data_IF_878550910795
#
_entry.id   IF_878550910795
#
_cell.length_a   1.000
_cell.length_b   1.000
_cell.length_c   1.000
_cell.angle_alpha   90.00
_cell.angle_beta   90.00
_cell.angle_gamma   90.00
#
_symmetry.space_group_name_H-M   'P 1'
#
loop_
_entity.id
_entity.type
_entity.pdbx_description
1 polymer ?
#
# COMPACT_ATOMS: atom_id res chain seq x y z
N UNK A 1 13.12 -6.54 20.53
CA UNK A 1 12.90 -6.44 18.53
C UNK A 1 11.48 -6.66 18.67
N UNK A 2 11.04 -5.81 17.69
CA UNK A 2 10.13 -6.14 17.10
C UNK A 2 9.69 -6.73 15.35
N UNK A 3 8.62 -8.13 15.35
CA UNK A 3 8.36 -7.62 14.07
C UNK A 3 7.13 -7.02 13.37
N UNK A 4 7.61 -6.98 12.23
CA UNK A 4 6.39 -6.56 10.66
C UNK A 4 5.98 -7.48 9.93
N UNK A 5 5.05 -7.59 9.57
CA UNK A 5 5.33 -8.41 8.51
C UNK A 5 4.96 -7.66 7.31
N UNK A 6 4.55 -8.17 6.03
CA UNK A 6 4.33 -7.85 5.08
C UNK A 6 2.82 -8.15 4.29
N UNK A 7 1.59 -7.70 3.73
CA UNK A 7 0.60 -8.27 3.70
C UNK A 7 0.25 -7.46 2.29
N UNK A 8 -0.40 -8.66 1.11
CA UNK A 8 -1.02 -7.63 0.27
C UNK A 8 -1.97 -8.41 0.02
N UNK A 9 -3.21 -7.30 -0.66
CA UNK A 9 -4.60 -7.49 -0.62
C UNK A 9 -4.79 -8.76 -1.49
N UNK A 10 -4.19 -9.01 -2.43
CA UNK A 10 -4.67 -9.74 -3.60
C UNK A 10 -4.54 -11.53 -3.43
N UNK A 11 -5.61 -12.10 -3.64
CA UNK A 11 -5.47 -13.75 -2.57
C UNK A 11 -5.34 -14.61 -3.89
N UNK A 12 -4.59 -15.45 -4.17
CA UNK A 12 -4.46 -16.11 -5.37
C UNK A 12 -5.65 -17.57 -5.00
N UNK A 13 -5.98 -17.08 -6.60
CA UNK A 13 -7.63 -17.60 -6.65
C UNK A 13 -8.06 -19.40 -6.11
N UNK A 14 -6.96 -19.64 -6.39
CA UNK A 14 -6.92 -21.66 -5.68
C UNK A 14 -6.02 -21.84 -4.12
N UNK A 15 -5.45 -20.75 -3.37
CA UNK A 15 -5.17 -20.91 -2.31
C UNK A 15 -6.16 -21.39 -1.21
N UNK A 16 -5.70 -22.03 -0.17
CA UNK A 16 -6.23 -22.44 1.37
C UNK A 16 -7.19 -20.95 1.89
N UNK A 17 -6.30 -20.14 1.59
CA UNK A 17 -7.20 -18.54 2.36
C UNK A 17 -8.07 -18.33 1.55
N UNK A 18 -8.16 -18.62 0.13
CA UNK A 18 -9.37 -18.02 -1.11
C UNK A 18 -10.59 -19.85 -0.80
N UNK A 19 -10.24 -20.18 -0.48
CA UNK A 19 -11.22 -21.54 -0.38
C UNK A 19 -11.61 -21.42 1.43
N UNK A 20 -11.21 -20.98 1.50
CA UNK A 20 -11.79 -20.61 3.31
C UNK A 20 -12.16 -19.11 2.95
N UNK A 21 -12.66 -18.11 2.26
CA UNK A 21 -13.04 -17.18 1.46
C UNK A 21 -14.34 -17.12 1.50
N UNK A 22 -14.77 -18.32 0.61
CA UNK A 22 -15.73 -19.16 -0.32
C UNK A 22 -16.94 -19.43 1.15
N UNK A 23 -16.32 -20.02 1.84
CA UNK A 23 -16.60 -20.84 2.66
C UNK A 23 -17.50 -19.83 3.74
N UNK A 24 -17.28 -18.91 4.04
CA UNK A 24 -17.35 -17.31 5.06
C UNK A 24 -18.00 -16.12 3.94
N UNK A 25 -18.42 -16.76 2.90
CA UNK A 25 -19.48 -15.42 2.25
C UNK A 25 -18.95 -14.46 1.77
N UNK A 26 -17.52 -14.26 1.53
CA UNK A 26 -16.28 -13.04 1.91
C UNK A 26 -16.82 -11.94 0.39
N UNK A 27 -17.04 -11.40 0.41
CA UNK A 27 -17.15 -10.31 -1.10
C UNK A 27 -15.97 -9.96 -1.47
N UNK A 28 -15.97 -10.31 -3.17
CA UNK A 28 -14.74 -9.81 -3.84
C UNK A 28 -14.74 -8.77 -4.54
N UNK A 29 -13.56 -8.10 -5.26
CA UNK A 29 -14.83 -7.20 -6.42
C UNK A 29 -15.06 -7.95 -7.73
N UNK A 30 -15.97 -7.49 -8.07
CA UNK A 30 -16.92 -8.08 -8.97
C UNK A 30 -16.77 -7.58 -10.81
N UNK A 31 -16.74 -8.25 -11.58
CA UNK A 31 -17.55 -7.94 -12.94
C UNK A 31 -18.76 -7.61 -12.51
N UNK A 32 -19.53 -6.39 -13.28
CA UNK A 32 -21.33 -6.18 -12.82
C UNK A 32 -22.18 -6.66 -13.75
N UNK A 33 -21.44 -8.14 -14.47
CA UNK A 33 -22.26 -8.51 -15.67
C UNK A 33 -21.38 -10.09 -16.12
N UNK A 34 -22.35 -11.53 -15.82
CA UNK A 34 -21.37 -12.62 -16.21
C UNK A 34 -20.72 -12.56 -18.29
N UNK A 35 -21.35 -11.85 -18.58
CA UNK A 35 -20.62 -11.48 -20.64
C UNK A 35 -19.89 -10.71 -20.45
N UNK A 36 -19.35 -10.13 -19.57
CA UNK A 36 -17.96 -9.13 -19.18
C UNK A 36 -16.54 -10.72 -18.47
N UNK A 37 -17.18 -11.14 -17.77
CA UNK A 37 -16.31 -12.11 -17.22
C UNK A 37 -15.04 -12.91 -18.61
N UNK A 38 -13.70 -12.80 -18.32
CA UNK A 38 -12.51 -13.07 -18.86
C UNK A 38 -12.93 -14.47 -18.98
N UNK A 39 -13.63 -15.27 -19.45
CA UNK A 39 -13.81 -16.90 -19.80
C UNK A 39 -12.50 -17.73 -19.71
N UNK A 40 -11.59 -17.13 -20.56
CA UNK A 40 -10.08 -17.89 -20.51
C UNK A 40 -9.44 -17.79 -19.29
N UNK A 41 -9.54 -17.10 -18.53
CA UNK A 41 -9.03 -16.78 -17.10
C UNK A 41 -9.92 -18.01 -15.81
N UNK A 42 -11.16 -17.17 -16.09
CA UNK A 42 -11.98 -17.46 -15.06
C UNK A 42 -12.17 -18.93 -15.28
N UNK A 43 -12.41 -19.68 -15.99
CA UNK A 43 -12.29 -21.16 -16.37
C UNK A 43 -11.18 -22.04 -15.92
N UNK A 44 -9.95 -21.28 -15.51
CA UNK A 44 -8.78 -22.46 -15.14
C UNK A 44 -8.65 -22.42 -13.42
N UNK A 45 -9.38 -22.17 -12.78
CA UNK A 45 -9.81 -22.05 -11.60
C UNK A 45 -10.93 -22.64 -10.90
N UNK A 46 -11.29 -23.61 -10.84
CA UNK A 46 -12.41 -24.40 -10.36
C UNK A 46 -13.31 -23.61 -9.13
N UNK A 47 -12.25 -22.70 -8.45
CA UNK A 47 -13.03 -22.50 -7.25
C UNK A 47 -13.85 -21.34 -7.68
N UNK A 48 -13.53 -20.09 -8.74
CA UNK A 48 -14.00 -18.91 -9.40
C UNK A 48 -15.09 -19.20 -10.45
N UNK A 49 -15.03 -20.66 -11.46
CA UNK A 49 -15.69 -20.88 -12.33
C UNK A 49 -17.04 -20.47 -12.29
N UNK A 50 -17.52 -19.83 -12.67
CA UNK A 50 -19.25 -19.78 -13.25
C UNK A 50 -19.65 -18.48 -12.43
N UNK A 51 -18.26 -17.80 -11.30
CA UNK A 51 -18.43 -16.50 -10.73
C UNK A 51 -18.47 -14.76 -10.81
N UNK A 52 -18.47 -14.09 -10.81
CA UNK A 52 -18.14 -12.86 -11.24
C UNK A 52 -16.59 -11.67 -11.17
N UNK A 53 -16.44 -12.74 -10.20
CA UNK A 53 -14.69 -12.39 -9.41
C UNK A 53 -14.11 -12.06 -10.41
N UNK A 54 -13.62 -10.86 -10.54
CA UNK A 54 -12.58 -10.37 -11.52
C UNK A 54 -11.28 -10.79 -10.69
N UNK A 55 -10.61 -11.59 -11.97
CA UNK A 55 -9.28 -12.03 -11.34
C UNK A 55 -8.37 -11.06 -12.16
N UNK A 56 -7.29 -10.83 -11.17
CA UNK A 56 -5.88 -9.53 -12.14
C UNK A 56 -4.39 -11.02 -11.72
N UNK A 57 -3.22 -10.16 -12.10
CA UNK A 57 -2.50 -10.90 -11.27
C UNK A 57 -1.32 -9.99 -10.75
N UNK A 58 -0.62 -10.05 -9.80
CA UNK A 58 0.26 -9.64 -8.83
C UNK A 58 1.57 -10.34 -8.60
N UNK A 59 1.55 -10.81 -7.45
CA UNK A 59 3.18 -11.44 -7.09
C UNK A 59 2.87 -12.76 -7.18
N UNK A 60 1.75 -13.55 -6.62
CA UNK A 60 1.67 -14.51 -6.63
C UNK A 60 2.14 -15.41 -8.26
N UNK A 61 2.04 -16.84 -8.27
CA UNK A 61 2.50 -17.53 -9.60
C UNK A 61 1.01 -17.86 -10.43
N UNK A 62 -0.14 -17.43 -9.51
CA UNK A 62 -1.72 -17.51 -10.34
C UNK A 62 -2.42 -16.78 -10.40
N UNK A 63 -3.35 -16.14 -11.10
CA UNK A 63 -4.11 -15.22 -10.97
C UNK A 63 -5.27 -15.44 -10.05
N UNK A 64 -4.67 -13.34 -8.99
CA UNK A 64 -5.85 -13.38 -8.08
C UNK A 64 -6.74 -12.65 -7.99
N UNK A 65 -7.69 -12.60 -6.53
CA UNK A 65 -8.85 -11.94 -6.46
C UNK A 65 -8.52 -10.90 -5.41
N UNK A 66 -9.31 -10.01 -5.18
CA UNK A 66 -9.18 -8.77 -4.15
C UNK A 66 -10.18 -8.65 -3.53
N UNK A 67 -10.07 -8.79 -2.33
CA UNK A 67 -11.39 -8.69 -1.22
C UNK A 67 -12.31 -7.29 -1.22
N UNK A 68 -13.31 -7.36 -1.28
CA UNK A 68 -14.10 -6.40 -1.04
C UNK A 68 -14.28 -5.60 0.34
N UNK A 69 -13.39 -4.81 0.74
CA UNK A 69 -13.17 -3.85 2.21
C UNK A 69 -14.66 -3.49 2.68
N UNK A 70 -15.17 -3.24 1.40
CA UNK A 70 -16.72 -2.04 1.16
C UNK A 70 -17.63 -2.89 1.44
N UNK A 71 -17.97 -4.45 2.21
CA UNK A 71 -18.85 -5.23 2.24
C UNK A 71 -19.41 -5.02 3.39
N UNK A 72 -20.74 -4.21 3.54
CA UNK A 72 -21.66 -4.03 4.48
C UNK A 72 -22.39 -4.76 5.36
N UNK A 73 -21.69 -5.88 5.07
CA UNK A 73 -22.30 -8.12 5.54
C UNK A 73 -20.43 -7.77 6.90
N UNK A 74 -19.82 -7.07 6.68
CA UNK A 74 -18.53 -7.47 7.58
C UNK A 74 -17.66 -8.72 7.33
N UNK A 75 -18.34 -9.54 6.22
CA UNK A 75 -17.97 -10.83 5.80
C UNK A 75 -16.10 -10.65 5.94
N UNK A 76 -16.35 -9.56 4.70
CA UNK A 76 -14.57 -9.65 4.62
C UNK A 76 -14.10 -9.10 5.40
N UNK A 77 -13.96 -8.67 6.15
CA UNK A 77 -13.47 -7.99 6.84
C UNK A 77 -13.11 -9.32 8.59
N UNK A 78 -14.47 -10.26 8.64
CA UNK A 78 -14.38 -10.98 9.79
C UNK A 78 -13.11 -12.25 8.96
N UNK A 79 -13.04 -12.56 7.77
CA UNK A 79 -12.32 -13.36 7.17
C UNK A 79 -11.19 -13.05 7.32
N UNK A 80 -10.70 -11.42 6.74
CA UNK A 80 -9.41 -10.80 6.98
C UNK A 80 -9.07 -10.77 7.86
N UNK A 81 -9.36 -10.75 9.17
CA UNK A 81 -9.26 -10.60 10.41
C UNK A 81 -8.57 -12.21 10.75
N UNK A 82 -9.40 -13.38 10.64
CA UNK A 82 -9.49 -14.78 10.70
C UNK A 82 -7.87 -15.52 10.77
N UNK A 83 -7.86 -14.81 9.19
CA UNK A 83 -6.84 -14.92 8.52
C UNK A 83 -5.29 -14.42 8.72
N UNK A 84 -5.57 -13.36 9.31
CA UNK A 84 -4.77 -12.76 10.37
C UNK A 84 -4.66 -13.25 11.95
N UNK A 85 -5.19 -13.69 12.06
CA UNK A 85 -5.26 -14.46 13.63
C UNK A 85 -4.31 -15.78 13.25
N UNK A 86 -4.35 -16.50 12.44
CA UNK A 86 -4.02 -17.41 11.92
C UNK A 86 -3.03 -17.32 11.58
N UNK A 87 -2.11 -16.27 11.10
CA UNK A 87 -0.89 -15.94 10.58
C UNK A 87 -0.62 -15.53 11.86
N UNK A 88 -1.09 -15.20 13.05
CA UNK A 88 -0.30 -14.50 14.35
C UNK A 88 -0.06 -15.85 15.00
N UNK A 89 -1.06 -17.08 14.89
CA UNK A 89 -0.65 -18.23 15.63
C UNK A 89 0.36 -18.94 15.11
N UNK A 90 0.98 -18.57 13.65
CA UNK A 90 1.86 -19.48 13.13
C UNK A 90 3.03 -18.66 13.43
N UNK A 91 3.49 -17.31 13.19
CA UNK A 91 4.59 -16.41 13.49
C UNK A 91 3.90 -15.05 14.21
N UNK A 92 4.86 -15.00 15.51
CA UNK A 92 4.62 -13.93 16.71
C UNK A 92 5.11 -12.63 15.51
N UNK A 93 3.72 -11.88 15.03
CA UNK A 93 4.43 -10.49 14.64
C UNK A 93 3.52 -9.20 15.55
N UNK A 94 4.30 -8.27 15.56
CA UNK A 94 3.78 -6.91 16.75
C UNK A 94 3.30 -5.88 15.77
N UNK A 95 3.11 -6.23 14.54
CA UNK A 95 2.37 -5.29 13.16
C UNK A 95 2.49 -5.51 11.98
N UNK A 96 1.72 -5.22 10.87
CA UNK A 96 1.44 -5.75 9.73
C UNK A 96 1.86 -4.01 9.01
N UNK A 97 2.29 -4.38 7.51
CA UNK A 97 2.51 -3.92 6.42
C UNK A 97 1.67 -3.95 5.11
N UNK A 98 0.31 -3.33 5.08
CA UNK A 98 -0.08 -3.42 4.27
C UNK A 98 0.28 -2.94 2.97
N UNK A 99 0.75 -3.87 1.67
CA UNK A 99 1.34 -2.79 0.12
C UNK A 99 0.27 -3.40 -0.48
N UNK A 100 0.73 -2.82 -2.16
CA UNK A 100 -0.16 -2.92 -2.97
C UNK A 100 -1.28 -2.66 -3.12
N UNK A 101 -2.17 -1.68 -2.83
CA UNK A 101 -3.35 -1.72 -2.18
C UNK A 101 -3.94 -0.37 -2.89
N UNK A 102 -3.67 0.12 -3.70
CA UNK A 102 -4.51 1.26 -4.49
C UNK A 102 -5.55 0.46 -4.90
N UNK A 103 -5.45 -0.47 -5.20
CA UNK A 103 -5.17 -1.60 -5.42
C UNK A 103 -4.43 -1.95 -6.59
N UNK A 104 -3.43 -2.58 -6.82
CA UNK A 104 -2.23 -2.80 -7.84
C UNK A 104 -2.72 -3.86 -8.75
N UNK A 105 -2.77 -3.95 -9.87
CA UNK A 105 -2.75 -5.28 -11.03
C UNK A 105 -1.60 -4.71 -11.72
N UNK A 106 -0.83 -6.17 -12.05
CA UNK A 106 -0.30 -5.99 -13.23
C UNK A 106 -0.70 -6.07 -14.80
N UNK A 107 0.06 -5.24 -15.71
CA UNK A 107 -0.40 -5.43 -16.85
C UNK A 107 -1.66 -5.61 -17.63
N UNK A 108 -2.23 -4.85 -17.00
CA UNK A 108 -4.24 -4.33 -17.36
C UNK A 108 -3.76 -3.93 -18.62
N UNK A 109 -4.61 -4.59 -19.43
CA UNK A 109 -5.02 -4.27 -21.16
C UNK A 109 -3.58 -4.58 -21.71
N UNK A 110 -2.13 -4.88 -21.49
CA UNK A 110 -1.27 -4.33 -21.76
C UNK A 110 -0.91 -5.98 -22.89
N UNK A 111 -0.72 -5.74 -24.11
CA UNK A 111 -0.47 -7.21 -25.06
C UNK A 111 0.80 -8.64 -24.56
N UNK A 112 2.07 -7.57 -24.14
CA UNK A 112 2.83 -8.46 -23.57
C UNK A 112 3.44 -7.40 -22.47
N UNK A 113 3.26 -7.97 -21.01
CA UNK A 113 3.27 -7.73 -19.92
C UNK A 113 4.58 -8.15 -19.42
N UNK A 114 5.64 -7.35 -18.63
CA UNK A 114 6.72 -8.12 -17.90
C UNK A 114 6.91 -8.98 -17.61
N UNK A 115 5.55 -9.72 -16.91
CA UNK A 115 6.18 -10.84 -16.47
C UNK A 115 5.70 -12.02 -17.19
N UNK A 116 5.33 -11.84 -18.38
CA UNK A 116 4.62 -12.55 -19.70
C UNK A 116 5.42 -14.18 -19.53
N UNK A 117 6.87 -13.78 -19.38
CA UNK A 117 7.82 -15.20 -19.75
C UNK A 117 7.99 -16.01 -18.88
N UNK A 118 7.76 -15.49 -17.64
CA UNK A 118 7.92 -16.32 -16.31
C UNK A 118 6.98 -16.35 -15.73
N UNK A 119 5.66 -15.77 -15.88
CA UNK A 119 4.48 -16.26 -15.55
C UNK A 119 3.45 -17.01 -15.86
N UNK A 120 3.62 -16.97 -17.52
CA UNK A 120 2.44 -17.24 -18.27
C UNK A 120 1.33 -16.80 -18.45
N UNK A 121 0.82 -15.80 -17.50
CA UNK A 121 -0.80 -15.22 -17.30
C UNK A 121 -1.26 -14.43 -17.97
N UNK A 122 -2.51 -14.69 -18.23
CA UNK A 122 -3.31 -13.76 -19.23
C UNK A 122 -3.45 -12.02 -18.28
N UNK A 123 -3.40 -11.06 -19.08
CA UNK A 123 -3.64 -9.98 -18.22
C UNK A 123 -5.07 -9.74 -17.81
N UNK A 124 -5.39 -9.30 -16.97
CA UNK A 124 -6.91 -8.33 -16.38
C UNK A 124 -7.27 -7.90 -18.38
N UNK A 125 -8.28 -7.84 -18.50
CA UNK A 125 -9.03 -6.95 -20.57
C UNK A 125 -9.90 -6.08 -19.88
N UNK A 126 -10.06 -5.05 -19.61
CA UNK A 126 -10.80 -4.23 -19.44
C UNK A 126 -11.85 -3.72 -20.61
N UNK A 127 -13.14 -3.84 -20.92
CA UNK A 127 -13.22 -3.00 -22.01
C UNK A 127 -13.15 -1.89 -22.61
N UNK A 128 -12.58 -1.29 -23.41
CA UNK A 128 -12.05 -0.13 -24.21
C UNK A 128 -12.85 0.61 -24.90
N UNK A 129 -13.85 0.01 -25.63
CA UNK A 129 -15.19 -0.16 -26.83
C UNK A 129 -16.31 -0.19 -26.05
N UNK A 130 -17.81 0.21 -26.78
CA UNK A 130 -18.63 0.84 -26.51
C UNK A 130 -19.10 1.12 -25.27
N UNK A 131 -20.10 0.99 -24.69
CA UNK A 131 -20.97 2.07 -23.60
C UNK A 131 -19.82 1.83 -22.15
N UNK A 132 -19.92 -0.02 -21.99
CA UNK A 132 -18.91 -0.39 -21.07
C UNK A 132 -17.35 0.17 -21.01
N UNK A 133 -17.34 0.92 -21.50
CA UNK A 133 -15.58 1.97 -22.16
C UNK A 133 -15.75 3.19 -20.88
N UNK A 134 -16.54 3.61 -20.90
CA UNK A 134 -17.09 5.24 -20.41
C UNK A 134 -16.20 5.17 -19.07
N UNK A 135 -16.10 3.91 -17.99
CA UNK A 135 -15.91 4.28 -16.86
C UNK A 135 -13.71 4.02 -16.93
N UNK A 136 -13.53 3.72 -17.80
CA UNK A 136 -11.67 3.50 -17.68
C UNK A 136 -11.62 4.70 -18.86
N UNK A 137 -12.48 5.17 -19.89
CA UNK A 137 -12.37 6.29 -20.45
C UNK A 137 -13.21 7.69 -20.44
N UNK A 138 -13.51 7.79 -19.14
CA UNK A 138 -14.23 9.30 -18.69
C UNK A 138 -14.42 10.45 -19.51
N UNK A 139 -15.17 10.94 -20.19
CA UNK A 139 -15.50 12.17 -21.17
C UNK A 139 -14.39 13.30 -20.43
N UNK A 140 -13.98 13.27 -19.17
CA UNK A 140 -12.86 13.81 -19.34
C UNK A 140 -11.68 13.41 -18.08
N UNK A 141 -10.64 13.15 -18.74
CA UNK A 141 -9.61 12.53 -18.07
C UNK A 141 -8.50 12.93 -17.38
N UNK A 142 -8.61 12.62 -16.57
CA UNK A 142 -7.25 12.88 -15.29
C UNK A 142 -6.27 12.97 -16.03
N UNK A 143 -5.38 14.20 -15.20
CA UNK A 143 -3.73 14.38 -15.64
C UNK A 143 -2.97 13.01 -15.88
N UNK A 144 -3.68 11.87 -14.79
CA UNK A 144 -2.93 10.78 -14.99
C UNK A 144 -2.59 10.07 -15.80
N UNK A 145 -4.13 10.28 -16.92
CA UNK A 145 -3.62 9.76 -18.45
C UNK A 145 -2.77 10.61 -19.42
N UNK A 146 -2.25 11.76 -19.29
CA UNK A 146 -1.16 12.35 -20.05
C UNK A 146 -0.26 12.16 -19.45
N UNK A 147 -0.39 12.47 -18.29
CA UNK A 147 1.49 12.41 -17.54
C UNK A 147 2.30 11.20 -18.34
N UNK A 148 2.02 9.82 -17.67
CA UNK A 148 2.71 8.62 -18.05
C UNK A 148 2.12 8.09 -19.46
N UNK A 149 2.11 9.21 -20.90
CA UNK A 149 1.71 8.55 -21.97
C UNK A 149 0.68 7.95 -22.67
N UNK A 150 0.83 8.63 -24.00
CA UNK A 150 -0.67 8.46 -25.01
C UNK A 150 -1.11 7.10 -24.98
N UNK A 151 -2.11 6.59 -24.47
CA UNK A 151 -2.90 5.60 -24.44
C UNK A 151 -3.08 4.65 -22.37
N UNK A 152 -3.12 5.42 -21.82
CA UNK A 152 -3.39 5.32 -20.18
C UNK A 152 -4.74 5.40 -20.64
N UNK A 153 -5.65 4.94 -19.21
CA UNK A 153 -7.00 4.61 -19.07
C UNK A 153 -6.72 4.27 -17.57
N UNK A 154 -7.95 4.47 -16.94
CA UNK A 154 -8.33 4.61 -15.32
C UNK A 154 -7.79 3.20 -14.66
N UNK A 155 -7.74 1.95 -16.00
CA UNK A 155 -7.77 0.75 -15.45
C UNK A 155 -6.23 0.37 -15.57
N UNK A 156 -5.26 1.28 -15.67
CA UNK A 156 -4.08 1.09 -15.60
C UNK A 156 -3.27 0.82 -14.73
N UNK A 157 -2.14 -0.10 -14.80
CA UNK A 157 -1.94 -1.12 -13.64
C UNK A 157 -2.66 -0.76 -12.45
N UNK A 158 -4.31 -1.25 -12.42
CA UNK A 158 -5.08 -1.62 -11.19
C UNK A 158 -6.22 -2.39 -12.27
N UNK A 159 -7.69 -2.46 -11.46
CA UNK A 159 -8.97 -3.82 -11.81
C UNK A 159 -9.62 -2.61 -12.80
N UNK A 160 -10.40 -2.97 -13.59
CA UNK A 160 -11.64 -1.98 -14.51
C UNK A 160 -12.45 -1.47 -13.63
N UNK A 161 -12.69 -0.15 -14.12
CA UNK A 161 -13.49 0.82 -13.47
C UNK A 161 -15.07 0.54 -13.42
N UNK A 162 -15.25 -0.43 -14.35
CA UNK A 162 -16.80 -1.00 -14.31
C UNK A 162 -16.95 -2.06 -13.22
N UNK A 163 -15.94 -2.60 -12.97
CA UNK A 163 -16.08 -3.40 -11.80
C UNK A 163 -17.27 -2.88 -10.62
N UNK A 164 -17.62 -3.54 -9.55
CA UNK A 164 -18.17 -3.38 -8.58
C UNK A 164 -17.90 -3.79 -7.19
N UNK A 165 -18.21 -3.02 -6.25
CA UNK A 165 -18.13 -3.57 -5.29
C UNK A 165 -19.31 -3.05 -3.88
N UNK A 166 -18.67 -3.56 -2.43
CA UNK A 166 -20.06 -3.32 -1.48
C UNK A 166 -21.24 -4.55 -2.05
N UNK A 167 -20.56 -5.70 -2.36
CA UNK A 167 -21.84 -6.47 -3.28
C UNK A 167 -22.54 -6.29 -4.54
N UNK A 168 -22.01 -5.63 -5.40
CA UNK A 168 -22.62 -5.32 -6.57
C UNK A 168 -23.73 -3.82 -6.18
N UNK A 169 -22.95 -2.98 -4.93
CA UNK A 169 -24.19 -1.42 -4.60
C UNK A 169 -22.95 -0.52 -5.10
N UNK A 170 -22.60 -1.04 -5.14
CA UNK A 170 -21.22 0.29 -5.69
C UNK A 170 -20.39 0.32 -7.26
N UNK A 171 -19.84 1.16 -7.78
CA UNK A 171 -18.92 0.87 -8.52
C UNK A 171 -17.39 1.73 -8.20
N UNK A 172 -16.88 0.47 -8.65
CA UNK A 172 -15.42 0.41 -8.44
C UNK A 172 -14.70 1.84 -8.72
N UNK A 173 -15.30 2.48 -9.95
CA UNK A 173 -15.34 3.85 -10.56
C UNK A 173 -15.29 4.56 -8.90
N UNK A 174 -16.57 4.75 -8.21
CA UNK A 174 -16.65 5.29 -7.36
C UNK A 174 -15.52 5.27 -6.06
N UNK A 175 -15.16 3.86 -5.94
CA UNK A 175 -14.36 3.11 -4.58
C UNK A 175 -13.07 3.19 -4.70
N UNK A 176 -12.55 3.21 -6.14
CA UNK A 176 -11.51 2.62 -5.97
C UNK A 176 -10.12 3.16 -5.25
N UNK A 177 -9.99 4.75 -4.82
CA UNK A 177 -9.17 5.88 -3.53
C UNK A 177 -9.76 5.25 -2.60
N UNK A 178 -10.54 4.19 -2.17
CA UNK A 178 -11.12 4.21 -0.48
C UNK A 178 -10.48 2.78 -0.51
N UNK A 179 -9.82 2.13 -1.08
CA UNK A 179 -9.32 0.56 -1.18
C UNK A 179 -8.72 0.38 0.19
N UNK A 180 -7.62 1.40 0.00
CA UNK A 180 -6.21 1.09 0.92
C UNK A 180 -7.19 1.80 2.70
N UNK A 181 -7.73 2.49 2.33
CA UNK A 181 -8.50 3.03 3.75
C UNK A 181 -9.24 2.31 4.19
N UNK A 182 -9.84 0.90 3.38
CA UNK A 182 -10.53 0.07 4.21
C UNK A 182 -10.17 -1.08 4.63
N UNK A 183 -9.34 -1.39 4.00
CA UNK A 183 -8.11 -2.43 4.12
C UNK A 183 -7.16 -2.24 5.36
N UNK A 184 -6.91 -0.85 5.37
CA UNK A 184 -6.26 -0.15 6.71
C UNK A 184 -7.23 -0.49 8.10
N UNK A 185 -8.46 0.21 7.62
CA UNK A 185 -9.72 -0.51 8.93
C UNK A 185 -9.51 -1.45 9.47
N UNK A 186 -9.69 -2.68 8.36
CA UNK A 186 -10.08 -4.24 8.44
C UNK A 186 -8.56 -4.61 9.29
N UNK A 187 -7.16 -4.10 8.66
CA UNK A 187 -6.00 -4.84 9.26
C UNK A 187 -5.66 -4.03 10.59
N UNK A 188 -6.25 -2.91 11.02
CA UNK A 188 -5.73 -2.64 12.56
C UNK A 188 -6.95 -3.29 13.38
N UNK A 189 -7.99 -3.61 13.14
CA UNK A 189 -9.09 -4.59 13.81
C UNK A 189 -7.95 -5.74 13.93
N UNK A 190 -7.61 -6.46 12.78
CA UNK A 190 -7.42 -7.81 13.04
C UNK A 190 -6.10 -7.89 13.98
N UNK A 191 -5.14 -6.35 13.59
CA UNK A 191 -4.03 -6.86 14.30
C UNK A 191 -3.80 -6.74 16.14
N UNK A 192 -5.16 -5.68 16.44
CA UNK A 192 -5.54 -5.56 17.89
C UNK A 192 -5.87 -6.48 18.50
N UNK A 193 -7.12 -7.77 17.62
CA UNK A 193 -7.13 -8.71 17.73
C UNK A 193 -6.08 -10.00 18.04
N UNK A 194 -5.74 -9.95 17.23
CA UNK A 194 -4.74 -10.79 17.07
C UNK A 194 -3.17 -10.89 18.61
N UNK A 195 -3.05 -9.54 18.59
CA UNK A 195 -2.06 -9.48 19.60
C UNK A 195 -2.61 -8.88 20.93
N UNK A 196 -3.97 -8.40 21.21
CA UNK A 196 -4.08 -7.50 22.36
C UNK A 196 -3.44 -6.67 22.31
N UNK A 197 -2.53 -5.74 21.81
CA UNK A 197 -1.77 -5.29 22.09
C UNK A 197 -2.37 -3.74 21.20
N UNK A 198 -2.19 -2.31 21.03
CA UNK A 198 -2.11 -1.47 20.03
C UNK A 198 -1.80 -1.71 18.70
N UNK A 199 -0.48 -2.59 18.62
CA UNK A 199 -0.01 -2.55 17.29
C UNK A 199 0.45 -1.23 16.44
N UNK A 200 0.86 -1.99 14.95
CA UNK A 200 1.03 -0.70 14.10
C UNK A 200 0.80 -1.33 12.79
N UNK A 201 0.17 -0.29 11.66
CA UNK A 201 -0.41 -0.88 10.48
C UNK A 201 0.38 0.61 9.64
N UNK A 202 1.48 0.01 8.76
CA UNK A 202 1.68 0.92 7.72
C UNK A 202 0.99 0.57 5.98
N UNK A 203 0.17 1.25 5.86
CA UNK A 203 -0.27 1.33 4.54
C UNK A 203 0.50 2.05 3.46
N UNK A 204 0.52 1.56 2.07
CA UNK A 204 0.90 2.29 0.46
C UNK A 204 0.05 3.27 0.36
N UNK A 205 -1.47 2.64 0.23
CA UNK A 205 -2.90 3.47 -0.35
C UNK A 205 -3.01 4.47 0.61
N UNK A 206 -3.66 5.72 0.64
CA UNK A 206 -4.23 6.42 1.44
C UNK A 206 -5.25 7.21 0.89
N UNK A 207 -6.48 7.74 1.90
CA UNK A 207 -7.25 8.38 1.68
C UNK A 207 -7.42 9.25 2.98
N UNK A 208 -8.08 10.66 2.98
CA UNK A 208 -8.11 11.17 4.22
C UNK A 208 -8.79 10.43 5.59
N UNK A 209 -8.67 10.90 6.09
CA UNK A 209 -8.82 9.80 7.48
C UNK A 209 -7.79 8.70 7.50
N UNK A 210 -7.30 8.32 6.48
CA UNK A 210 -6.23 6.90 7.04
C UNK A 210 -5.15 6.50 7.98
N UNK A 211 -4.71 7.91 8.13
CA UNK A 211 -4.21 7.88 9.60
C UNK A 211 -4.63 8.10 10.81
N UNK A 212 -6.00 7.69 10.92
CA UNK A 212 -6.55 7.09 11.70
C UNK A 212 -5.99 5.56 12.53
N UNK A 213 -5.61 4.68 11.64
CA UNK A 213 -5.58 3.63 11.39
C UNK A 213 -4.11 2.88 11.06
N UNK A 214 -3.29 3.63 10.05
CA UNK A 214 -2.53 3.41 9.60
C UNK A 214 -1.24 4.43 9.94
N UNK A 215 0.21 4.17 10.07
CA UNK A 215 1.13 4.81 9.44
C UNK A 215 1.32 4.89 7.64
N UNK A 216 2.28 5.43 7.01
CA UNK A 216 2.85 5.29 5.65
C UNK A 216 4.02 5.49 6.02
N UNK A 217 4.38 5.24 4.65
CA UNK A 217 5.80 5.43 3.50
C UNK A 217 5.42 6.23 2.51
N UNK A 218 6.89 6.58 2.22
CA UNK A 218 6.68 7.44 1.06
C UNK A 218 7.01 6.73 -0.02
N UNK A 219 6.74 5.39 -0.09
CA UNK A 219 7.14 4.56 -1.38
C UNK A 219 8.28 4.41 -2.06
N UNK A 220 8.50 3.52 -3.18
CA UNK A 220 9.48 3.35 -3.99
C UNK A 220 10.25 4.71 -4.41
N UNK A 221 11.28 5.05 -3.45
CA UNK A 221 11.83 6.23 -3.85
C UNK A 221 12.93 5.31 -4.55
N UNK A 222 13.86 6.43 -4.86
CA UNK A 222 15.61 6.40 -5.90
C UNK A 222 16.36 6.46 -4.51
N UNK A 223 17.87 5.79 -4.96
CA UNK A 223 19.04 6.12 -3.83
C UNK A 223 19.56 7.60 -4.72
N UNK A 224 18.74 8.83 -4.74
CA UNK A 224 19.41 10.16 -5.17
C UNK A 224 19.10 11.16 -4.36
N UNK A 225 20.11 11.76 -4.37
CA UNK A 225 20.07 13.29 -3.73
C UNK A 225 18.47 14.08 -4.04
N UNK A 226 17.71 13.83 -4.68
CA UNK A 226 16.67 14.62 -5.18
C UNK A 226 15.51 14.02 -3.96
N UNK A 227 15.81 12.70 -3.93
CA UNK A 227 14.44 11.61 -3.48
C UNK A 227 15.12 12.08 -1.67
N UNK A 228 15.83 11.94 -1.12
CA UNK A 228 16.22 12.57 0.28
C UNK A 228 16.10 14.11 0.17
N UNK A 229 15.83 14.75 -0.63
CA UNK A 229 15.48 16.37 -0.45
C UNK A 229 13.55 16.09 -0.66
N UNK A 230 12.85 15.37 -1.36
CA UNK A 230 11.64 15.37 -1.29
C UNK A 230 11.09 14.65 -0.20
N UNK A 231 12.19 13.84 0.16
CA UNK A 231 11.33 12.99 1.55
C UNK A 231 11.18 14.11 2.85
N UNK A 232 11.77 14.73 2.74
CA UNK A 232 11.67 16.14 3.96
C UNK A 232 10.07 16.60 3.30
N UNK A 233 9.79 17.15 1.86
CA UNK A 233 8.54 17.51 1.69
C UNK A 233 7.41 16.41 1.75
N UNK A 234 7.43 15.39 1.79
CA UNK A 234 6.62 14.00 1.46
C UNK A 234 6.29 14.37 3.09
N UNK A 235 7.24 13.79 4.05
CA UNK A 235 6.76 13.73 5.50
C UNK A 235 5.95 15.42 6.03
N UNK A 236 6.11 16.45 5.59
CA UNK A 236 5.80 17.28 5.99
C UNK A 236 4.14 17.15 5.47
N UNK A 237 3.60 17.08 4.33
CA UNK A 237 2.86 17.28 3.75
C UNK A 237 1.87 15.85 4.28
N UNK A 238 2.34 14.28 4.89
CA UNK A 238 1.64 13.41 5.18
C UNK A 238 1.04 14.30 6.51
N UNK A 239 1.71 14.79 7.27
CA UNK A 239 1.41 15.34 8.75
C UNK A 239 0.24 16.57 8.39
N UNK A 240 0.12 17.35 6.90
CA UNK A 240 -1.00 18.14 6.65
C UNK A 240 -2.80 16.90 6.65
N UNK A 241 -2.09 15.97 5.83
CA UNK A 241 -3.18 15.26 5.51
C UNK A 241 -3.37 13.90 6.71
N UNK A 242 -2.98 14.43 7.73
CA UNK A 242 -3.50 13.78 9.38
C UNK A 242 -2.78 12.46 9.21
N UNK A 243 -1.56 12.17 8.60
CA UNK A 243 -1.00 10.82 8.89
C UNK A 243 0.21 11.17 9.26
N UNK A 244 0.83 11.51 11.09
CA UNK A 244 1.68 12.01 11.65
C UNK A 244 3.11 10.65 11.82
N UNK A 245 3.14 9.40 11.43
CA UNK A 245 3.71 8.47 11.65
C UNK A 245 4.12 8.39 10.14
N UNK A 246 5.28 8.82 9.77
CA UNK A 246 5.27 8.74 8.21
C UNK A 246 7.16 9.21 7.98
N UNK A 247 8.21 8.22 7.15
CA UNK A 247 9.11 8.33 6.62
C UNK A 247 9.28 7.84 5.07
N UNK A 248 10.59 7.83 4.75
CA UNK A 248 10.83 7.58 3.52
C UNK A 248 11.87 6.24 3.68
N UNK A 249 11.72 5.55 2.70
CA UNK A 249 13.20 4.33 2.65
C UNK A 249 14.27 5.00 2.44
N UNK A 250 15.29 4.97 3.99
CA UNK A 250 16.26 5.86 4.15
C UNK A 250 17.42 4.61 2.98
N UNK A 251 17.91 5.33 2.54
CA UNK A 251 18.87 5.43 1.57
C UNK A 251 18.22 4.68 0.07
N UNK A 252 17.28 5.02 -0.34
CA UNK A 252 16.91 4.36 -1.52
C UNK A 252 16.04 3.01 -1.77
N UNK A 253 14.98 2.91 -1.90
CA UNK A 253 14.76 1.51 -2.73
C UNK A 253 15.43 1.32 -3.61
N UNK A 254 14.85 2.13 -5.08
CA UNK A 254 15.40 1.72 -6.13
C UNK A 254 16.96 1.74 -6.30
N UNK A 255 17.70 1.40 -7.16
CA UNK A 255 19.12 1.35 -7.21
C UNK A 255 19.64 3.13 -7.42
N UNK A 256 21.09 3.27 -6.90
CA UNK A 256 21.89 4.34 -6.92
C UNK A 256 22.57 4.66 -5.74
N UNK A 257 22.04 4.46 -4.81
CA UNK A 257 23.01 4.94 -3.38
C UNK A 257 24.43 4.83 -3.81
N UNK A 258 24.86 5.71 -3.06
CA UNK A 258 26.59 5.71 -2.51
C UNK A 258 26.33 6.11 -0.48
N UNK A 259 28.46 5.22 -0.83
CA UNK A 259 28.03 5.33 0.88
C UNK A 259 27.57 6.56 1.30
N UNK A 260 28.32 8.09 0.74
CA UNK A 260 27.80 9.07 1.19
C UNK A 260 26.56 9.87 1.54
N UNK A 261 25.44 9.70 0.16
CA UNK A 261 24.28 9.48 0.21
C UNK A 261 23.53 8.85 1.50
N UNK A 262 24.05 7.47 1.41
CA UNK A 262 23.60 6.29 2.57
C UNK A 262 23.67 6.64 3.84
N UNK A 263 24.67 7.52 4.12
CA UNK A 263 25.45 8.37 5.10
C UNK A 263 24.41 9.29 5.65
N UNK A 264 24.31 10.61 4.77
CA UNK A 264 23.53 11.80 5.02
C UNK A 264 21.95 11.31 4.76
N UNK A 265 21.27 10.18 4.47
CA UNK A 265 20.04 9.43 4.66
C UNK A 265 20.25 8.98 5.77
N UNK A 266 20.57 8.30 6.99
CA UNK A 266 20.97 7.84 7.82
C UNK A 266 20.63 9.16 9.07
N UNK A 267 21.57 10.26 8.61
CA UNK A 267 21.44 11.18 9.87
C UNK A 267 20.20 11.88 9.42
N UNK A 268 19.39 11.93 8.09
CA UNK A 268 18.19 13.04 7.80
C UNK A 268 16.78 11.83 8.39
N UNK A 269 17.00 10.35 8.21
CA UNK A 269 16.06 9.58 8.38
C UNK A 269 15.90 9.22 9.40
N UNK A 270 16.79 9.32 10.54
CA UNK A 270 16.65 9.17 12.20
C UNK A 270 15.53 10.09 13.05
N UNK A 271 15.31 10.77 12.17
CA UNK A 271 13.87 12.00 12.32
C UNK A 271 12.99 12.06 11.73
N UNK A 272 13.07 11.04 10.45
CA UNK A 272 11.57 10.55 10.65
C UNK A 272 10.07 9.93 11.67
N UNK A 273 9.74 10.17 11.77
CA UNK A 273 8.44 9.47 12.68
C UNK A 273 8.76 7.89 12.18
N UNK A 274 8.55 7.33 11.44
CA UNK A 274 8.41 6.36 10.90
C UNK A 274 10.09 6.03 9.92
N UNK A 275 10.97 5.52 10.73
CA UNK A 275 12.27 5.26 10.48
C UNK A 275 13.15 3.85 9.98
N UNK A 276 12.75 3.42 8.88
CA UNK A 276 13.27 2.16 7.94
C UNK A 276 14.27 2.61 6.92
N UNK A 277 15.37 1.66 7.08
CA UNK A 277 16.37 1.04 6.01
C UNK A 277 15.60 -0.37 4.90
N UNK A 278 15.02 0.07 3.54
CA UNK A 278 14.31 -0.84 2.70
C UNK A 278 14.97 -0.44 1.58
N UNK A 279 14.97 -1.67 0.67
CA UNK A 279 16.20 -2.16 -0.58
C UNK A 279 15.00 -2.91 -1.26
N UNK A 280 15.12 -2.97 -2.87
CA UNK A 280 14.99 -3.44 -3.52
C UNK A 280 14.91 -4.78 -3.55
N UNK A 281 14.68 -5.74 -4.41
CA UNK A 281 15.33 -7.28 -4.10
C UNK A 281 16.33 -7.58 -4.87
N UNK A 282 17.08 -6.61 -5.69
CA UNK A 282 18.42 -6.72 -6.72
C UNK A 282 18.95 -5.79 -6.63
N UNK A 283 18.92 -4.97 -5.63
CA UNK A 283 19.93 -3.92 -5.25
C UNK A 283 21.32 -4.47 -4.43
N UNK A 284 22.09 -4.17 -4.35
CA UNK A 284 23.18 -3.98 -3.43
C UNK A 284 23.04 -3.63 -2.01
N UNK A 285 22.85 -4.66 -0.84
CA UNK A 285 22.92 -3.96 0.67
C UNK A 285 23.46 -2.64 0.96
N UNK A 286 22.09 -2.05 1.85
CA UNK A 286 22.69 -0.58 2.17
C UNK A 286 22.16 -0.81 3.09
N UNK A 287 22.27 -1.85 4.29
CA UNK A 287 21.56 -1.59 5.53
C UNK A 287 23.09 -0.70 6.45
N UNK A 288 22.85 -0.15 7.62
CA UNK A 288 23.91 0.31 7.93
C UNK A 288 25.56 -0.39 8.23
N UNK A 289 25.35 -1.57 8.51
CA UNK A 289 26.87 -2.22 8.56
C UNK A 289 27.52 -2.94 7.24
N UNK A 290 27.03 -2.72 6.34
CA UNK A 290 27.88 -2.63 4.87
C UNK A 290 29.30 -1.60 5.38
N UNK A 291 29.04 -0.34 5.10
CA UNK A 291 29.58 0.79 5.18
C UNK A 291 30.18 1.69 6.67
N UNK A 292 31.37 1.59 6.98
CA UNK A 292 32.09 2.23 8.65
C UNK A 292 31.05 3.21 8.78
N UNK A 293 31.55 4.37 7.59
CA UNK A 293 31.31 5.62 7.60
C UNK A 293 29.83 5.83 8.20
N UNK A 294 28.86 4.71 7.25
CA UNK A 294 27.54 4.60 7.43
C UNK A 294 27.35 4.17 8.72
N UNK A 295 27.26 3.18 9.68
CA UNK A 295 27.50 2.96 10.85
C UNK A 295 27.46 4.06 11.72
N UNK A 296 28.78 4.70 11.57
CA UNK A 296 29.02 5.33 12.83
C UNK A 296 28.07 6.76 12.72
N UNK A 297 27.62 7.43 11.58
CA UNK A 297 26.79 8.44 11.61
C UNK A 297 25.61 7.63 11.71
N UNK A 298 24.98 6.45 11.64
CA UNK A 298 23.75 6.11 12.01
C UNK A 298 23.48 5.55 13.61
N UNK A 299 24.43 5.44 14.13
CA UNK A 299 24.92 5.46 15.21
C UNK A 299 24.77 6.32 16.45
N UNK A 300 25.53 7.21 15.88
CA UNK A 300 25.24 9.07 16.40
C UNK A 300 23.58 9.17 16.20
N UNK A 301 23.37 9.49 15.16
CA UNK A 301 21.90 9.94 14.72
C UNK A 301 20.94 8.91 15.66
N UNK A 302 20.75 8.00 15.77
CA UNK A 302 19.94 6.99 16.33
C UNK A 302 20.11 7.30 18.11
N UNK A 303 21.05 7.22 18.72
CA UNK A 303 21.73 7.12 19.80
C UNK A 303 20.63 8.75 19.95
N UNK A 304 20.97 9.77 19.25
CA UNK A 304 20.17 11.20 19.88
C UNK A 304 18.35 10.41 19.83
N UNK A 305 17.91 10.06 18.43
CA UNK A 305 16.87 9.57 18.24
C UNK A 305 16.26 8.88 19.30
N UNK A 306 16.79 7.71 19.70
CA UNK A 306 16.45 6.92 21.20
C UNK A 306 16.77 7.80 22.08
N UNK A 307 17.42 8.62 22.69
CA UNK A 307 17.61 9.47 23.57
C UNK A 307 15.81 10.35 23.57
N UNK A 308 15.49 10.47 22.83
CA UNK A 308 14.13 11.99 22.76
C UNK A 308 13.06 10.60 22.25
N UNK A 309 12.90 9.76 22.45
CA UNK A 309 11.57 8.72 21.86
C UNK A 309 10.38 9.23 22.92
N UNK A 310 11.00 9.29 24.27
CA UNK A 310 9.80 10.13 25.03
C UNK A 310 8.91 11.43 24.69
N UNK A 311 9.76 12.14 24.43
CA UNK A 311 9.26 13.73 23.86
C UNK A 311 8.96 13.54 21.97
N UNK A 312 9.16 12.29 21.17
CA UNK A 312 8.41 12.14 20.13
C UNK A 312 7.31 11.39 20.27
N UNK A 313 7.16 10.45 21.43
CA UNK A 313 5.95 9.87 21.69
C UNK A 313 5.12 10.82 22.26
N UNK A 314 5.43 12.11 23.10
CA UNK A 314 4.42 12.87 23.53
C UNK A 314 4.12 13.60 22.24
N UNK A 315 4.64 14.03 21.47
CA UNK A 315 4.17 14.85 20.23
C UNK A 315 3.24 13.83 19.11
N UNK A 316 3.06 12.18 19.25
CA UNK A 316 2.43 11.50 18.76
C UNK A 316 0.92 11.41 19.59
N UNK A 317 0.73 11.59 20.95
CA UNK A 317 -0.11 11.45 21.90
C UNK A 317 -0.89 12.93 21.98
N UNK A 318 -0.12 14.08 21.70
CA UNK A 318 -0.79 15.13 21.72
C UNK A 318 -1.41 15.38 20.16
N UNK A 319 -0.80 14.90 18.73
CA UNK A 319 -1.41 14.40 17.84
C UNK A 319 -2.58 13.64 17.86
N UNK A 320 -2.48 12.62 18.19
CA UNK A 320 -3.94 12.14 18.34
C UNK A 320 -4.95 12.48 19.54
N UNK A 321 -4.72 13.17 20.42
CA UNK A 321 -5.66 13.81 20.81
C UNK A 321 -6.33 15.17 20.22
N UNK A 322 -5.90 15.91 20.04
CA UNK A 322 -6.14 17.39 19.46
C UNK A 322 -5.69 17.57 17.74
N UNK A 323 -5.36 16.62 17.33
CA UNK A 323 -4.95 16.84 15.56
C UNK A 323 -3.62 17.28 15.60
N UNK A 324 -3.07 18.17 14.45
CA UNK A 324 -1.74 18.62 14.50
C UNK A 324 -0.97 17.83 14.14
N UNK A 325 0.65 17.93 14.27
CA UNK A 325 1.73 17.70 13.08
C UNK A 325 3.30 17.49 14.05
N UNK A 326 3.28 16.11 13.86
CA UNK A 326 4.83 15.55 14.61
C UNK A 326 5.81 15.91 13.92
N UNK A 327 6.25 15.91 12.35
CA UNK A 327 7.12 16.49 11.83
C UNK A 327 6.20 17.78 11.19
N UNK A 328 7.09 19.21 11.44
CA UNK A 328 5.88 19.83 11.16
C UNK A 328 7.01 21.47 10.13
N UNK A 329 6.53 22.00 9.37
CA UNK A 329 7.24 22.84 8.63
C UNK A 329 7.13 24.05 9.60
N UNK A 330 8.54 24.98 9.17
CA UNK A 330 8.91 26.02 10.01
C UNK A 330 7.72 26.70 10.36
N UNK A 331 6.69 27.36 9.00
CA UNK A 331 6.36 28.48 9.22
C UNK A 331 4.66 27.76 10.20
N UNK A 332 4.62 26.68 10.37
CA UNK A 332 3.81 26.40 11.64
C UNK A 332 4.12 26.85 12.83
N UNK A 333 5.33 27.39 12.92
CA UNK A 333 5.40 28.06 14.55
C UNK A 333 5.78 29.43 14.52
N UNK A 334 6.20 29.62 13.16
CA UNK A 334 6.66 31.25 12.62
C UNK A 334 5.66 31.63 11.34
N UNK A 335 4.12 31.61 11.61
CA UNK A 335 3.75 31.77 10.85
C UNK A 335 3.74 33.42 10.15
N UNK A 336 4.28 34.56 10.93
CA UNK A 336 4.51 35.25 10.55
C UNK A 336 5.71 36.15 10.12
N UNK A 337 6.68 34.91 9.98
CA UNK A 337 8.19 35.10 9.43
C UNK A 337 7.35 34.69 7.79
N UNK A 338 8.24 35.87 6.80
CA UNK A 338 8.31 35.22 5.38
C UNK A 338 9.34 34.30 5.00
N UNK A 339 10.40 34.79 5.78
CA UNK A 339 11.36 33.81 5.67
C UNK A 339 11.15 31.93 6.06
N UNK A 340 10.50 31.59 6.28
CA UNK A 340 9.71 30.08 7.16
C UNK A 340 9.23 29.29 6.31
#
# INVERSE_FOLDING_TARGET
>A
MSLILILDPAIQADSDAFNRSLQQDVSFIEWPQPELVQDEVNQLYPLVKGTKIMLGVVWPDRHVAFPDFLDPLNKTMAWWTNEINQLHRSVNFDGIWIDMNEPANFGTNEQSPWYWEQKQLSPLKCPLSGSSATLDLPPYQTVNVYQWGYGNVLSSKTLCMLATTSRNKLRFYDTKNLYGLFEAIATQTAVFEATAKRGVVISRSTFPSSGHYAGHWLGDNSGTWEDLRTSVIGVQEFNLFGIPYVGSDICGYLSGVTEELCLRWHQLGAFHSFSRNHNGENNAPHDPGVWPAVATAAREALLFRYRYLPYLFSLHFRASLNGGSVIRPVFFEFPNSNDA
#
